data_IF_510329110784
#
_entry.id   IF_510329110784
#
_cell.length_a   1.000
_cell.length_b   1.000
_cell.length_c   1.000
_cell.angle_alpha   90.00
_cell.angle_beta   90.00
_cell.angle_gamma   90.00
#
_symmetry.space_group_name_H-M   'P 1'
#
loop_
_entity.id
_entity.type
_entity.pdbx_description
1 polymer ?
#
# COMPACT_ATOMS: atom_id res chain seq x y z
N UNK A 1 12.94 -14.77 1.45
CA UNK A 1 13.03 -13.58 2.35
C UNK A 1 13.62 -12.42 2.23
N UNK A 2 14.25 -12.36 1.01
CA UNK A 2 14.89 -11.02 0.31
C UNK A 2 13.57 -10.16 -0.36
N UNK A 3 12.35 -10.25 -0.04
CA UNK A 3 11.12 -9.63 -0.32
C UNK A 3 10.49 -9.10 0.69
N UNK A 4 10.47 -9.84 1.56
CA UNK A 4 10.22 -10.00 2.69
C UNK A 4 11.01 -8.70 3.64
N UNK A 5 12.27 -8.84 3.85
CA UNK A 5 13.55 -7.95 3.99
C UNK A 5 13.30 -6.57 3.13
N UNK A 6 13.01 -6.18 1.95
CA UNK A 6 13.10 -5.42 1.43
C UNK A 6 11.77 -4.43 1.76
N UNK A 7 10.49 -5.66 1.70
CA UNK A 7 9.20 -4.78 2.21
C UNK A 7 9.25 -3.87 3.81
N UNK A 8 9.93 -5.00 4.66
CA UNK A 8 10.36 -4.10 5.92
C UNK A 8 11.13 -2.76 5.61
N UNK A 9 12.25 -2.67 4.85
CA UNK A 9 13.28 -2.09 5.32
C UNK A 9 12.52 -0.56 4.52
N UNK A 10 11.62 -1.02 3.73
CA UNK A 10 10.85 0.31 2.39
C UNK A 10 9.78 0.92 3.45
N UNK A 11 9.02 -0.23 4.17
CA UNK A 11 8.25 0.26 5.41
C UNK A 11 8.73 0.82 5.93
N UNK A 12 9.96 0.48 6.83
CA UNK A 12 10.11 1.65 7.91
C UNK A 12 11.15 3.15 7.39
N UNK A 13 11.37 2.92 6.13
CA UNK A 13 11.74 3.86 5.29
C UNK A 13 11.20 4.85 5.53
N UNK A 14 9.41 4.49 5.15
CA UNK A 14 8.42 5.75 4.77
C UNK A 14 7.98 6.32 5.72
N UNK A 15 7.77 5.84 7.27
CA UNK A 15 8.02 6.47 8.62
C UNK A 15 8.28 8.18 8.52
N UNK A 16 9.67 8.04 8.49
CA UNK A 16 9.79 9.37 8.73
C UNK A 16 9.38 10.36 7.43
N UNK A 17 9.03 10.06 6.54
CA UNK A 17 8.49 10.99 5.12
C UNK A 17 6.77 11.28 5.55
N UNK A 18 5.77 9.80 6.12
CA UNK A 18 4.85 10.12 6.47
C UNK A 18 4.28 10.72 7.75
N UNK A 19 5.09 10.78 8.84
CA UNK A 19 4.93 11.74 10.23
C UNK A 19 4.68 12.86 10.05
N UNK A 20 4.13 13.62 10.62
CA UNK A 20 3.38 14.86 10.44
C UNK A 20 4.24 15.85 11.06
N UNK A 21 5.47 15.25 12.27
CA UNK A 21 6.52 16.04 13.18
C UNK A 21 7.17 14.73 13.64
N UNK A 22 8.72 14.68 14.08
CA UNK A 22 9.97 13.71 14.58
C UNK A 22 9.45 13.32 15.43
N UNK A 23 8.56 13.70 16.78
CA UNK A 23 7.96 12.79 17.62
C UNK A 23 6.70 11.98 17.12
N UNK A 24 6.20 12.14 16.19
CA UNK A 24 4.77 11.11 15.52
C UNK A 24 5.63 10.13 15.10
N UNK A 25 7.30 10.58 14.31
CA UNK A 25 7.81 9.16 14.17
C UNK A 25 8.37 8.07 14.94
N UNK A 26 8.85 8.66 15.86
CA UNK A 26 9.49 7.89 16.93
C UNK A 26 8.12 7.50 17.48
N UNK A 27 7.54 8.15 17.68
CA UNK A 27 6.31 7.25 18.21
C UNK A 27 5.61 5.86 17.41
N UNK A 28 5.89 5.69 16.52
CA UNK A 28 5.43 4.95 15.64
C UNK A 28 6.29 3.70 15.49
N UNK A 29 7.58 4.31 15.69
CA UNK A 29 8.66 3.29 15.63
C UNK A 29 8.97 2.67 17.36
N UNK A 30 8.55 3.01 17.83
CA UNK A 30 8.30 2.78 19.92
C UNK A 30 7.13 1.78 19.08
N UNK A 31 6.11 2.16 18.56
CA UNK A 31 4.89 1.35 18.47
C UNK A 31 5.59 0.07 18.00
N UNK A 32 6.25 0.19 17.06
CA UNK A 32 6.70 -1.50 16.70
C UNK A 32 7.50 -2.35 17.28
N UNK A 33 8.14 -1.76 18.88
CA UNK A 33 8.80 -2.55 19.39
C UNK A 33 7.85 -3.34 20.95
N UNK A 34 6.48 -2.92 21.01
CA UNK A 34 5.64 -2.69 21.99
C UNK A 34 5.22 -4.66 21.74
N UNK A 35 4.77 -5.05 23.11
CA UNK A 35 4.74 -6.42 22.81
C UNK A 35 2.79 -6.33 23.84
N UNK A 36 2.77 -5.60 24.12
CA UNK A 36 1.18 -5.37 24.99
C UNK A 36 0.51 -5.06 22.72
N UNK A 37 0.13 -5.95 22.61
CA UNK A 37 -0.90 -6.37 21.56
C UNK A 37 -2.39 -6.04 21.75
N UNK A 38 -3.34 -6.30 21.91
CA UNK A 38 -4.91 -6.54 22.42
C UNK A 38 -5.06 -7.87 21.45
N UNK A 39 -5.85 -8.20 22.39
CA UNK A 39 -6.42 -9.95 22.17
C UNK A 39 -6.83 -10.01 20.59
N UNK A 40 -7.50 -9.18 20.02
CA UNK A 40 -7.91 -9.25 18.55
C UNK A 40 -8.30 -8.06 17.88
N UNK A 41 -7.53 -7.98 16.69
CA UNK A 41 -7.14 -6.77 16.25
C UNK A 41 -8.84 -6.21 15.68
N UNK A 42 -8.75 -4.73 15.77
CA UNK A 42 -9.94 -4.02 15.25
C UNK A 42 -10.07 -4.25 13.95
N UNK A 43 -10.97 -3.53 13.11
CA UNK A 43 -11.17 -3.69 11.88
C UNK A 43 -10.39 -2.40 11.15
N UNK A 44 -9.92 -1.81 11.68
CA UNK A 44 -8.29 -1.24 10.60
C UNK A 44 -7.19 -1.94 10.98
N UNK A 45 -6.70 -2.44 11.85
CA UNK A 45 -6.06 -3.32 11.88
C UNK A 45 -5.99 -4.67 11.12
N UNK A 46 -7.28 -5.46 10.88
CA UNK A 46 -7.33 -6.18 10.20
C UNK A 46 -7.12 -6.07 8.72
N UNK A 47 -7.48 -4.97 8.28
CA UNK A 47 -7.43 -4.27 7.28
C UNK A 47 -6.22 -4.06 6.89
N UNK A 48 -5.30 -3.25 7.62
CA UNK A 48 -3.93 -2.65 7.15
C UNK A 48 -2.76 -4.43 7.34
N UNK A 49 -3.44 -5.21 7.87
CA UNK A 49 -2.28 -6.89 8.01
C UNK A 49 -2.86 -7.59 6.48
N UNK A 50 -4.31 -7.43 6.13
CA UNK A 50 -4.48 -7.99 4.66
C UNK A 50 -3.82 -6.99 4.00
N UNK A 51 -4.30 -5.88 3.67
CA UNK A 51 -3.13 -4.88 2.78
C UNK A 51 -1.45 -5.34 2.61
N UNK A 52 -0.86 -5.73 4.11
CA UNK A 52 0.31 -6.16 3.89
C UNK A 52 0.41 -7.33 3.12
N UNK A 53 -0.41 -7.96 3.50
CA UNK A 53 -0.10 -9.80 2.74
C UNK A 53 -0.22 -9.69 1.24
N UNK A 54 -0.92 -8.80 1.35
CA UNK A 54 -1.89 -8.33 -0.16
C UNK A 54 -0.62 -7.92 -0.96
N UNK A 55 0.25 -7.08 -0.24
CA UNK A 55 1.63 -6.51 -0.83
C UNK A 55 2.52 -7.06 -1.28
N UNK A 56 2.62 -7.94 -0.01
CA UNK A 56 3.95 -8.87 -0.29
C UNK A 56 3.93 -9.82 -1.21
N UNK A 57 2.74 -10.20 -1.40
CA UNK A 57 1.96 -11.48 -2.57
C UNK A 57 2.25 -11.40 -4.00
N UNK A 58 1.57 -9.80 -3.79
CA UNK A 58 1.76 -9.20 -5.05
C UNK A 58 3.11 -8.88 -5.69
N UNK A 59 4.11 -8.19 -4.71
CA UNK A 59 5.50 -8.05 -4.73
C UNK A 59 6.24 -9.49 -5.29
N UNK A 60 5.61 -10.61 -4.88
CA UNK A 60 6.21 -12.21 -5.26
C UNK A 60 5.75 -11.99 -6.56
N UNK A 61 4.06 -12.16 -6.81
CA UNK A 61 4.12 -12.37 -8.34
C UNK A 61 4.48 -11.79 -9.04
N UNK A 62 4.48 -10.57 -9.31
CA UNK A 62 5.32 -9.59 -9.95
C UNK A 62 6.71 -9.64 -10.59
N UNK A 63 7.65 -10.33 -9.68
CA UNK A 63 8.56 -10.11 -9.55
C UNK A 63 9.53 -10.38 -11.15
N UNK A 64 9.01 -11.41 -11.56
CA UNK A 64 9.26 -11.76 -13.22
C UNK A 64 8.82 -11.61 -14.31
N UNK A 65 7.91 -10.61 -13.96
CA UNK A 65 7.01 -9.76 -15.09
C UNK A 65 6.30 -8.76 -14.72
N UNK A 66 6.54 -8.12 -16.25
CA UNK A 66 5.77 -6.74 -15.95
C UNK A 66 4.17 -6.40 -15.82
N UNK A 67 3.86 -5.83 -15.62
CA UNK A 67 2.51 -5.19 -14.81
C UNK A 67 1.47 -4.71 -16.29
N UNK A 68 2.57 -4.81 -17.45
CA UNK A 68 1.30 -4.35 -18.74
C UNK A 68 1.53 -5.75 -19.38
N UNK A 69 2.48 -6.43 -19.12
CA UNK A 69 2.48 -7.84 -19.78
C UNK A 69 1.24 -8.74 -19.08
N UNK A 70 1.54 -8.47 -17.71
CA UNK A 70 0.08 -9.59 -17.26
C UNK A 70 -1.48 -8.69 -17.35
N UNK A 71 -1.58 -7.80 -17.71
CA UNK A 71 -2.82 -6.84 -18.00
C UNK A 71 -2.95 -7.50 -19.63
N UNK A 72 -1.79 -6.94 -20.63
CA UNK A 72 -1.73 -7.32 -21.83
C UNK A 72 -2.34 -8.70 -21.96
N UNK A 73 -2.13 -9.92 -21.14
CA UNK A 73 -2.65 -11.40 -21.14
C UNK A 73 -4.39 -11.28 -20.23
N UNK A 74 -5.19 -10.27 -20.14
CA UNK A 74 -6.35 -10.49 -20.02
C UNK A 74 -7.12 -9.99 -21.12
N UNK A 75 -8.44 -10.00 -21.17
CA UNK A 75 -9.12 -9.98 -22.91
C UNK A 75 -9.94 -8.58 -22.01
N UNK A 76 -10.46 -8.59 -22.87
CA UNK A 76 -10.33 -6.66 -23.37
C UNK A 76 -11.30 -6.48 -22.67
N UNK A 77 -12.40 -7.29 -22.36
CA UNK A 77 -13.34 -6.52 -21.18
C UNK A 77 -12.98 -7.04 -20.00
N UNK A 78 -12.07 -7.26 -19.72
CA UNK A 78 -11.65 -7.08 -17.77
C UNK A 78 -10.34 -6.18 -18.19
N UNK A 79 -10.02 -5.87 -19.70
CA UNK A 79 -9.29 -4.24 -19.23
C UNK A 79 -9.67 -3.48 -19.15
N UNK A 80 -10.95 -3.06 -20.00
CA UNK A 80 -12.19 -2.09 -19.62
C UNK A 80 -12.54 -1.96 -18.63
N UNK A 81 -13.00 -3.04 -17.88
CA UNK A 81 -13.54 -3.22 -16.52
C UNK A 81 -12.64 -2.87 -15.65
N UNK A 82 -11.21 -3.08 -15.22
CA UNK A 82 -10.59 -2.55 -14.74
C UNK A 82 -10.15 -1.08 -14.70
N UNK A 83 -10.25 -0.23 -15.88
CA UNK A 83 -9.77 0.82 -16.35
C UNK A 83 -11.07 1.33 -15.64
N UNK A 84 -12.27 1.19 -15.75
CA UNK A 84 -13.74 1.68 -15.45
C UNK A 84 -13.60 1.76 -14.03
N UNK A 85 -13.37 1.02 -13.63
CA UNK A 85 -13.28 0.20 -11.88
C UNK A 85 -12.31 2.14 -11.17
N UNK A 86 -11.18 1.72 -11.80
CA UNK A 86 -9.90 3.05 -11.42
C UNK A 86 -10.49 4.02 -11.63
N UNK A 87 -11.19 4.92 -12.61
CA UNK A 87 -11.77 5.80 -12.90
C UNK A 87 -12.51 6.13 -11.99
N UNK A 88 -13.84 5.30 -11.98
CA UNK A 88 -14.83 5.43 -10.49
C UNK A 88 -14.17 5.80 -9.23
N UNK A 89 -13.47 4.70 -9.01
CA UNK A 89 -12.96 5.22 -7.60
C UNK A 89 -12.23 6.09 -7.23
N UNK A 90 -11.54 6.52 -8.41
CA UNK A 90 -10.92 8.01 -8.29
C UNK A 90 -11.81 8.97 -8.01
N UNK A 91 -13.01 9.20 -9.01
CA UNK A 91 -14.19 10.00 -8.95
C UNK A 91 -15.16 10.23 -7.34
N UNK A 92 -14.68 8.72 -7.29
CA UNK A 92 -15.80 8.72 -5.64
C UNK A 92 -14.91 9.13 -4.49
N UNK A 93 -13.63 8.87 -4.56
CA UNK A 93 -12.96 8.84 -3.19
C UNK A 93 -11.98 10.11 -3.31
N UNK A 94 -11.53 10.52 -4.32
CA UNK A 94 -10.45 11.55 -5.00
C UNK A 94 -11.41 13.08 -4.09
N UNK A 95 -12.11 13.28 -4.10
CA UNK A 95 -13.02 14.69 -3.88
C UNK A 95 -12.86 15.16 -2.52
N UNK A 96 -11.67 14.74 -1.81
CA UNK A 96 -12.14 15.37 -0.32
C UNK A 96 -10.85 15.97 0.34
N UNK A 97 -9.53 15.94 -0.91
CA UNK A 97 -8.49 16.72 -0.20
C UNK A 97 -7.73 17.56 -1.39
N UNK A 98 -7.71 18.94 -0.86
CA UNK A 98 -7.08 19.98 -1.82
C UNK A 98 -5.83 19.51 -2.18
N UNK A 99 -5.64 18.83 -1.36
CA UNK A 99 -3.82 18.36 -1.56
C UNK A 99 -3.44 17.09 -2.74
N UNK A 100 -4.14 16.77 -3.33
CA UNK A 100 -4.37 15.82 -4.13
C UNK A 100 -3.64 16.07 -5.19
N UNK A 101 -2.40 16.55 -4.66
CA UNK A 101 -0.54 16.32 -6.00
C UNK A 101 -0.59 15.10 -6.79
N UNK A 102 -1.23 15.01 -7.82
CA UNK A 102 -0.76 13.73 -8.74
C UNK A 102 0.81 13.98 -8.60
N UNK A 103 1.89 13.26 -7.93
CA UNK A 103 3.09 13.49 -7.80
C UNK A 103 3.61 13.07 -9.09
N UNK A 104 3.61 13.98 -10.15
CA UNK A 104 4.81 13.96 -11.28
C UNK A 104 5.91 14.31 -10.78
N UNK A 105 6.45 13.81 -10.38
CA UNK A 105 7.85 13.77 -10.03
C UNK A 105 8.25 12.77 -10.66
N UNK A 106 9.23 13.60 -12.01
CA UNK A 106 10.00 13.09 -12.64
C UNK A 106 11.64 12.66 -11.64
#
# INVERSE_FOLDING_TARGET
>A
MLQIFVFVVISLTWIPFRAPTPDAALGIVAGLLRSDLPPMLDLPGLAAIAAMIFTVAWHMSMRERSFEAVVASWGKSRQFAAMAGCLMTMYLFSGGDQRAFIYFQF
#
